data_IF_156561879592
#
_entry.id   IF_156561879592
#
_cell.length_a   1.000
_cell.length_b   1.000
_cell.length_c   1.000
_cell.angle_alpha   90.00
_cell.angle_beta   90.00
_cell.angle_gamma   90.00
#
_symmetry.space_group_name_H-M   'P 1'
#
loop_
_entity.id
_entity.type
_entity.pdbx_description
1 polymer ?
#
# COMPACT_ATOMS: atom_id res chain seq x y z
N UNK A 1 -13.27 -11.50 45.70
CA UNK A 1 -14.47 -11.14 44.79
C UNK A 1 -13.67 -11.17 43.18
N UNK A 2 -14.31 -12.22 42.59
CA UNK A 2 -13.97 -12.64 41.25
C UNK A 2 -14.48 -11.66 40.04
N UNK A 3 -13.85 -10.84 39.31
CA UNK A 3 -14.53 -10.18 38.01
C UNK A 3 -14.15 -10.60 37.12
N UNK A 4 -13.99 -11.97 36.57
CA UNK A 4 -13.59 -12.81 35.57
C UNK A 4 -14.07 -13.74 34.40
N UNK A 5 -15.37 -13.82 35.17
CA UNK A 5 -15.98 -14.83 34.02
C UNK A 5 -16.87 -14.51 33.00
N UNK A 6 -17.51 -13.43 33.33
CA UNK A 6 -18.57 -12.48 32.35
C UNK A 6 -18.07 -12.56 30.94
N UNK A 7 -16.43 -11.68 31.09
CA UNK A 7 -16.13 -11.52 29.16
C UNK A 7 -15.38 -12.77 28.84
N UNK A 8 -15.18 -13.59 29.70
CA UNK A 8 -14.77 -15.46 28.71
C UNK A 8 -16.05 -16.14 28.21
N UNK A 9 -17.13 -15.90 29.04
CA UNK A 9 -18.24 -16.43 29.01
C UNK A 9 -19.38 -15.85 27.63
N UNK A 10 -18.75 -14.80 27.50
CA UNK A 10 -19.80 -13.94 25.97
C UNK A 10 -18.84 -13.95 25.08
N UNK A 11 -17.54 -14.27 24.83
CA UNK A 11 -16.54 -14.32 23.91
C UNK A 11 -16.94 -15.67 23.49
N UNK A 12 -17.05 -16.31 24.35
CA UNK A 12 -17.34 -18.26 23.96
C UNK A 12 -18.43 -18.46 23.35
N UNK A 13 -19.39 -17.82 24.03
CA UNK A 13 -20.93 -17.83 23.10
C UNK A 13 -21.04 -17.47 21.69
N UNK A 14 -20.09 -15.77 21.74
CA UNK A 14 -20.18 -14.98 20.27
C UNK A 14 -18.98 -15.64 19.02
N UNK A 15 -18.06 -16.64 20.05
CA UNK A 15 -17.67 -17.37 19.26
C UNK A 15 -18.44 -18.64 18.48
N UNK A 16 -19.06 -19.09 19.33
CA UNK A 16 -19.76 -20.72 18.75
C UNK A 16 -21.07 -20.03 18.36
N UNK A 17 -21.28 -18.74 18.36
CA UNK A 17 -22.61 -18.66 17.12
C UNK A 17 -21.68 -17.84 15.65
N UNK A 18 -20.68 -17.21 16.09
CA UNK A 18 -20.14 -17.04 14.90
C UNK A 18 -19.80 -18.32 13.62
N UNK A 19 -18.94 -19.02 14.65
CA UNK A 19 -18.78 -20.57 14.00
C UNK A 19 -19.45 -21.64 13.84
N UNK A 20 -20.51 -21.18 13.86
CA UNK A 20 -21.80 -21.69 13.23
C UNK A 20 -22.18 -21.34 11.95
N UNK A 21 -22.34 -19.60 12.16
CA UNK A 21 -22.65 -19.13 11.24
C UNK A 21 -22.05 -19.00 9.71
N UNK A 22 -20.28 -19.27 10.34
CA UNK A 22 -19.39 -19.08 9.48
C UNK A 22 -19.35 -20.77 8.58
N UNK A 23 -19.41 -21.52 9.39
CA UNK A 23 -19.97 -23.32 8.89
C UNK A 23 -20.80 -23.37 7.81
N UNK A 24 -21.98 -22.42 8.63
CA UNK A 24 -23.16 -22.84 6.89
C UNK A 24 -23.11 -22.01 6.29
N UNK A 25 -22.10 -21.29 5.92
CA UNK A 25 -22.09 -20.15 4.75
C UNK A 25 -20.66 -20.96 3.73
N UNK A 26 -19.90 -21.86 4.53
CA UNK A 26 -18.56 -22.20 3.95
C UNK A 26 -18.55 -22.48 2.26
N UNK A 27 -18.76 -22.05 0.93
CA UNK A 27 -18.63 -23.28 0.19
C UNK A 27 -17.70 -24.33 0.35
N UNK A 28 -18.04 -25.43 -0.75
CA UNK A 28 -16.89 -26.91 -0.97
C UNK A 28 -15.59 -26.68 -0.98
N UNK A 29 -15.39 -25.88 -1.40
CA UNK A 29 -13.98 -25.61 -1.85
C UNK A 29 -13.98 -24.09 -0.92
N UNK A 30 -12.84 -23.68 -0.04
CA UNK A 30 -12.75 -22.73 0.47
C UNK A 30 -11.17 -22.79 1.46
N UNK A 31 -10.07 -21.77 1.62
CA UNK A 31 -8.91 -21.67 1.63
C UNK A 31 -8.33 -22.26 3.08
N UNK A 32 -7.91 -23.52 3.09
CA UNK A 32 -7.83 -24.34 4.65
C UNK A 32 -7.01 -23.05 5.19
N UNK A 33 -5.83 -22.43 4.88
CA UNK A 33 -4.73 -21.85 5.69
C UNK A 33 -5.97 -20.41 5.67
N UNK A 34 -7.24 -19.89 5.48
CA UNK A 34 -7.54 -18.74 5.98
C UNK A 34 -8.96 -19.51 6.79
N UNK A 35 -9.25 -20.86 7.01
CA UNK A 35 -9.88 -20.89 8.26
C UNK A 35 -9.07 -21.78 9.08
N UNK A 36 -8.43 -21.66 9.22
CA UNK A 36 -6.86 -22.56 10.46
C UNK A 36 -6.47 -20.93 10.82
N UNK A 37 -6.32 -19.83 10.53
CA UNK A 37 -6.46 -18.45 10.52
C UNK A 37 -7.86 -17.59 11.41
N UNK A 38 -8.66 -17.99 11.02
CA UNK A 38 -9.98 -17.63 11.43
C UNK A 38 -10.72 -18.19 12.71
N UNK A 39 -9.89 -19.46 12.81
CA UNK A 39 -10.64 -20.40 13.85
C UNK A 39 -9.52 -19.81 15.02
N UNK A 40 -8.40 -19.58 14.91
CA UNK A 40 -7.21 -19.08 15.86
C UNK A 40 -7.44 -17.51 16.27
N UNK A 41 -8.51 -16.99 15.96
CA UNK A 41 -8.81 -15.62 16.22
C UNK A 41 -9.72 -15.47 17.32
N UNK A 42 -9.33 -14.53 18.28
CA UNK A 42 -10.22 -14.03 19.65
C UNK A 42 -11.70 -13.94 19.25
N UNK A 43 -11.54 -13.29 18.58
CA UNK A 43 -13.01 -13.08 17.82
C UNK A 43 -13.33 -13.59 16.45
N UNK A 44 -14.14 -15.08 16.58
CA UNK A 44 -14.17 -15.40 14.93
C UNK A 44 -14.51 -14.55 14.00
N UNK A 45 -14.19 -14.43 12.64
CA UNK A 45 -15.21 -13.86 11.94
C UNK A 45 -16.24 -14.70 11.23
N UNK A 46 -17.40 -14.35 11.36
CA UNK A 46 -18.88 -15.36 11.26
C UNK A 46 -19.20 -15.09 9.89
N UNK A 47 -18.33 -14.70 8.57
CA UNK A 47 -18.38 -14.89 7.54
C UNK A 47 -17.48 -15.15 6.38
N UNK A 48 -17.01 -15.86 5.68
CA UNK A 48 -16.25 -16.61 4.80
C UNK A 48 -15.22 -15.04 3.87
N UNK A 49 -15.93 -13.69 4.13
CA UNK A 49 -15.01 -12.63 3.36
C UNK A 49 -14.57 -12.06 4.42
N UNK A 50 -15.42 -12.20 5.56
CA UNK A 50 -14.55 -11.45 7.26
C UNK A 50 -13.73 -12.24 7.50
N UNK A 51 -13.43 -13.31 6.95
CA UNK A 51 -12.30 -14.40 7.11
C UNK A 51 -11.14 -13.94 6.05
N UNK A 52 -11.37 -14.53 5.32
CA UNK A 52 -10.60 -13.64 4.10
C UNK A 52 -9.72 -12.00 4.45
N UNK A 53 -10.58 -11.41 4.59
CA UNK A 53 -10.16 -10.11 4.81
C UNK A 53 -9.35 -10.06 5.88
N UNK A 54 -10.03 -10.78 7.30
CA UNK A 54 -8.92 -10.88 8.44
C UNK A 54 -7.23 -11.73 7.95
N UNK A 55 -7.35 -12.65 7.10
CA UNK A 55 -6.36 -13.15 6.95
C UNK A 55 -5.72 -12.42 6.29
N UNK A 56 -5.89 -12.09 5.47
CA UNK A 56 -5.16 -10.59 4.31
C UNK A 56 -4.63 -9.28 5.48
N UNK A 57 -5.07 -9.14 6.18
CA UNK A 57 -4.72 -8.26 7.24
C UNK A 57 -3.53 -8.39 7.92
N UNK A 58 -3.60 -9.86 8.52
CA UNK A 58 -2.74 -10.07 9.51
C UNK A 58 -1.30 -10.85 9.10
N UNK A 59 -1.58 -10.93 7.15
CA UNK A 59 -0.73 -11.65 6.57
C UNK A 59 -0.06 -10.49 5.78
N UNK A 60 0.43 -9.14 5.92
CA UNK A 60 0.82 -8.28 5.01
C UNK A 60 2.27 -8.17 4.54
N UNK A 61 3.27 -9.27 4.88
CA UNK A 61 3.93 -9.50 4.15
C UNK A 61 3.91 -10.61 3.43
N UNK A 62 3.03 -11.73 3.21
CA UNK A 62 2.62 -12.48 1.79
C UNK A 62 1.22 -11.71 1.10
N UNK A 63 0.67 -10.27 1.67
CA UNK A 63 -0.31 -9.79 0.92
C UNK A 63 0.31 -9.02 -0.08
N UNK A 64 1.33 -8.36 0.18
CA UNK A 64 2.33 -7.75 -0.54
C UNK A 64 2.95 -8.34 -1.62
N UNK A 65 3.27 -9.24 -1.05
CA UNK A 65 4.61 -10.31 -2.15
C UNK A 65 3.57 -10.80 -3.58
N UNK A 66 2.32 -11.11 -2.95
CA UNK A 66 1.12 -11.64 -3.41
C UNK A 66 0.39 -10.66 -4.41
N UNK A 67 0.48 -9.48 -3.87
CA UNK A 67 -0.32 -8.06 -4.77
C UNK A 67 1.04 -7.65 -6.12
N UNK A 68 2.26 -7.85 -5.80
CA UNK A 68 3.01 -7.76 -6.88
C UNK A 68 3.38 -8.53 -7.85
N UNK A 69 3.40 -10.22 -7.15
CA UNK A 69 3.14 -11.00 -8.52
C UNK A 69 1.94 -10.98 -9.26
N UNK A 70 0.68 -10.79 -8.58
CA UNK A 70 -0.60 -10.32 -9.41
C UNK A 70 -0.39 -9.85 -10.34
N UNK A 71 0.07 -8.43 -10.09
CA UNK A 71 0.55 -6.80 -10.96
C UNK A 71 1.56 -7.83 -12.21
N UNK A 72 2.70 -8.36 -11.77
CA UNK A 72 3.69 -8.63 -12.93
C UNK A 72 2.83 -9.75 -13.98
N UNK A 73 1.48 -10.25 -13.54
CA UNK A 73 0.93 -11.18 -14.52
C UNK A 73 -0.02 -10.56 -15.60
N UNK A 74 0.14 -9.27 -15.19
CA UNK A 74 -0.95 -8.13 -16.10
C UNK A 74 -0.39 -7.41 -16.88
N UNK A 75 -0.96 -7.52 -18.67
CA UNK A 75 0.08 -6.95 -19.50
C UNK A 75 -0.19 -5.21 -19.07
N UNK A 76 0.53 -4.76 -19.67
CA UNK A 76 0.61 -3.03 -19.53
C UNK A 76 -0.03 -2.41 -20.19
N UNK A 77 -0.99 -1.21 -19.78
CA UNK A 77 -2.25 -0.58 -20.42
C UNK A 77 -0.99 0.17 -21.77
N UNK A 78 -1.75 0.04 -22.78
CA UNK A 78 -0.44 0.85 -24.33
C UNK A 78 -0.75 1.99 -23.67
N UNK A 79 0.67 2.96 -23.57
CA UNK A 79 0.57 3.72 -23.48
C UNK A 79 0.81 4.66 -22.02
N UNK A 80 0.79 3.66 -21.07
CA UNK A 80 0.67 3.74 -19.63
C UNK A 80 2.03 4.21 -18.78
N UNK A 81 2.23 5.41 -18.64
CA UNK A 81 3.55 6.06 -17.62
C UNK A 81 3.04 6.63 -16.63
N UNK A 82 3.98 6.41 -15.28
CA UNK A 82 3.57 6.89 -14.09
C UNK A 82 3.16 8.14 -14.29
N UNK A 83 2.16 9.40 -14.49
CA UNK A 83 2.11 10.70 -14.05
C UNK A 83 1.58 11.19 -12.43
N UNK A 84 1.67 12.49 -12.16
CA UNK A 84 0.84 12.32 -10.87
C UNK A 84 -0.36 13.34 -11.82
N UNK A 85 -1.81 13.39 -11.01
CA UNK A 85 -2.39 14.17 -11.46
C UNK A 85 -2.43 15.82 -11.24
N UNK A 86 -1.43 16.25 -10.83
CA UNK A 86 -0.88 17.71 -11.06
C UNK A 86 -0.69 18.30 -12.37
N UNK A 87 0.42 17.13 -12.97
CA UNK A 87 0.73 17.05 -14.23
C UNK A 87 -0.15 17.55 -14.95
N UNK A 88 -1.55 17.69 -15.24
CA UNK A 88 -2.32 17.25 -16.08
C UNK A 88 -3.00 19.10 -16.33
N UNK A 89 -2.79 19.78 -15.29
CA UNK A 89 -3.85 20.96 -15.07
C UNK A 89 -2.90 22.36 -16.06
N UNK A 90 -2.23 22.35 -16.47
CA UNK A 90 -1.36 23.58 -17.04
C UNK A 90 -2.09 24.33 -18.37
N UNK A 91 -3.41 23.74 -18.40
CA UNK A 91 -4.55 24.59 -18.92
C UNK A 91 -5.81 24.41 -18.37
N UNK A 92 -5.39 25.91 -17.71
CA UNK A 92 -6.55 26.31 -16.86
C UNK A 92 -6.08 27.29 -15.66
N UNK A 93 -6.03 28.80 -16.15
CA UNK A 93 -6.06 29.65 -15.00
C UNK A 93 -5.65 29.73 -13.72
N UNK A 94 -4.20 30.12 -13.40
CA UNK A 94 -3.86 30.35 -12.13
C UNK A 94 -4.62 31.44 -11.68
N UNK A 95 -5.92 30.93 -10.65
CA UNK A 95 -5.86 32.40 -9.46
C UNK A 95 -6.78 31.00 -8.22
N UNK A 96 -5.94 30.77 -7.21
CA UNK A 96 -6.34 30.28 -6.07
C UNK A 96 -5.94 29.08 -5.23
N UNK A 97 -5.34 28.37 -5.97
CA UNK A 97 -4.20 26.99 -5.01
C UNK A 97 -3.54 27.21 -3.73
N UNK A 98 -3.37 28.49 -3.05
CA UNK A 98 -2.36 28.70 -1.72
C UNK A 98 -3.52 27.94 -0.45
N UNK A 99 -4.25 28.62 -0.47
CA UNK A 99 -5.32 28.26 1.14
C UNK A 99 -6.06 27.41 1.13
N UNK A 100 -6.08 26.38 -0.21
CA UNK A 100 -6.83 24.50 0.34
C UNK A 100 -5.84 23.81 0.80
N UNK A 101 -4.33 24.07 0.38
CA UNK A 101 -3.43 23.14 0.82
C UNK A 101 -3.45 22.77 2.53
N UNK A 102 -3.58 23.89 3.57
CA UNK A 102 -3.16 24.13 4.18
C UNK A 102 -4.23 24.18 5.28
N UNK A 103 -5.66 23.65 4.95
CA UNK A 103 -6.92 23.10 5.63
C UNK A 103 -6.48 21.66 5.55
N UNK A 104 -6.18 20.81 4.43
CA UNK A 104 -6.30 19.49 4.27
C UNK A 104 -4.94 18.83 5.27
N UNK A 105 -4.14 19.65 5.59
CA UNK A 105 -3.00 18.65 6.97
C UNK A 105 -3.47 18.63 8.49
N UNK A 106 -4.15 19.52 8.60
CA UNK A 106 -5.02 19.78 10.00
C UNK A 106 -6.46 18.50 10.09
N UNK A 107 -6.91 17.77 9.25
CA UNK A 107 -7.66 16.63 9.08
C UNK A 107 -7.20 15.50 8.77
N UNK A 108 -7.05 14.24 9.25
CA UNK A 108 -6.90 13.31 9.21
C UNK A 108 -7.83 12.74 7.75
N UNK A 109 -7.65 13.27 6.70
CA UNK A 109 -9.07 13.45 5.67
C UNK A 109 -8.10 12.53 4.42
N UNK A 110 -8.70 11.06 4.18
CA UNK A 110 -8.67 10.54 3.09
C UNK A 110 -8.67 10.85 2.09
N UNK A 111 -7.15 11.52 1.41
CA UNK A 111 -7.05 12.01 0.00
C UNK A 111 -8.01 11.55 -0.88
N UNK A 112 -9.06 12.36 -1.42
CA UNK A 112 -9.89 11.48 -2.81
C UNK A 112 -8.81 11.80 -4.01
N UNK A 113 -8.82 10.43 -4.46
CA UNK A 113 -8.53 10.65 -5.77
C UNK A 113 -8.94 11.35 -6.60
N UNK A 114 -7.91 12.25 -7.34
CA UNK A 114 -8.20 13.00 -8.28
C UNK A 114 -9.56 12.65 -9.07
N UNK A 115 -9.99 13.36 -9.99
CA UNK A 115 -11.37 13.57 -11.06
C UNK A 115 -10.95 12.16 -12.17
N UNK A 116 -9.51 11.86 -12.56
CA UNK A 116 -9.28 11.13 -13.18
C UNK A 116 -8.73 9.68 -12.45
N UNK A 117 -8.66 9.36 -11.74
CA UNK A 117 -8.29 8.31 -10.51
C UNK A 117 -6.80 8.37 -10.93
N UNK A 118 -5.66 9.42 -11.01
CA UNK A 118 -4.64 9.70 -10.85
C UNK A 118 -3.96 9.45 -9.26
N UNK A 119 -2.63 9.31 -9.09
CA UNK A 119 -2.18 9.81 -7.65
C UNK A 119 -1.77 10.78 -7.75
N UNK A 120 -2.22 12.16 -6.90
CA UNK A 120 -2.17 12.81 -6.24
C UNK A 120 -0.85 13.19 -6.04
N UNK A 121 0.02 12.17 -5.62
CA UNK A 121 1.43 12.11 -5.18
C UNK A 121 2.05 11.70 -5.39
N UNK A 122 3.52 11.61 -5.50
CA UNK A 122 4.22 10.20 -5.39
C UNK A 122 4.55 9.24 -4.46
N UNK A 123 3.90 9.73 -3.59
CA UNK A 123 3.60 9.40 -1.96
C UNK A 123 2.42 8.05 -2.15
N UNK A 124 1.85 8.21 -3.39
CA UNK A 124 0.80 7.20 -3.20
C UNK A 124 1.12 5.96 -4.51
N UNK A 125 1.17 4.67 -4.16
CA UNK A 125 1.42 3.96 -5.80
C UNK A 125 0.74 4.35 -6.46
N UNK A 126 1.28 3.91 -7.75
CA UNK A 126 0.47 4.15 -9.35
C UNK A 126 -0.63 2.99 -9.32
N UNK A 127 -2.02 3.16 -9.71
CA UNK A 127 -3.02 2.12 -9.72
C UNK A 127 -3.74 2.61 -10.69
N UNK A 128 -3.27 1.75 -12.45
CA UNK A 128 -3.53 2.20 -13.61
C UNK A 128 -4.92 1.63 -14.24
N UNK A 129 -5.27 0.87 -13.64
CA UNK A 129 -6.58 0.58 -13.41
C UNK A 129 -7.96 0.97 -12.55
N UNK A 130 -7.27 2.45 -12.06
CA UNK A 130 -8.05 3.28 -11.46
C UNK A 130 -8.07 4.93 -12.57
N UNK A 131 -7.31 4.62 -13.04
CA UNK A 131 -7.18 6.12 -13.88
C UNK A 131 -8.27 5.85 -15.31
N UNK A 132 -8.80 6.89 -15.31
CA UNK A 132 -9.96 7.02 -16.16
C UNK A 132 -9.43 6.51 -17.90
N UNK A 133 -8.51 6.79 -18.30
CA UNK A 133 -7.93 6.44 -19.66
C UNK A 133 -7.74 4.75 -19.62
N UNK A 134 -7.22 3.84 -18.55
CA UNK A 134 -6.98 2.55 -18.11
C UNK A 134 -7.95 1.92 -17.57
N UNK A 135 -9.10 2.41 -17.29
CA UNK A 135 -10.34 1.91 -16.13
C UNK A 135 -10.69 0.12 -16.52
N UNK A 136 -10.00 -0.09 -15.24
CA UNK A 136 -10.43 -1.90 -15.19
C UNK A 136 -12.15 -1.76 -15.85
N UNK A 137 -12.29 -3.00 -16.41
CA UNK A 137 -14.03 -3.58 -16.49
C UNK A 137 -14.35 -4.14 -15.00
N UNK A 138 -16.17 -4.15 -14.86
CA UNK A 138 -16.31 -4.93 -13.33
C UNK A 138 -15.54 -5.89 -13.13
N UNK A 139 -15.32 -6.30 -12.34
CA UNK A 139 -14.49 -7.56 -11.60
C UNK A 139 -13.00 -7.88 -11.63
N UNK A 140 -12.11 -6.85 -12.41
CA UNK A 140 -10.82 -6.54 -12.28
C UNK A 140 -10.42 -5.84 -11.20
N UNK A 141 -9.35 -6.59 -10.56
CA UNK A 141 -8.78 -5.72 -9.46
C UNK A 141 -8.03 -4.49 -10.26
N UNK A 142 -8.50 -3.06 -9.44
CA UNK A 142 -7.83 -1.86 -10.18
C UNK A 142 -6.33 -1.91 -9.90
N UNK A 143 -5.77 -2.28 -8.91
CA UNK A 143 -4.72 -2.61 -8.57
C UNK A 143 -3.72 -3.36 -9.11
N UNK A 144 -3.90 -4.28 -9.49
CA UNK A 144 -2.96 -5.40 -10.20
C UNK A 144 -3.38 -5.80 -11.52
N UNK A 145 -4.71 -5.79 -11.98
CA UNK A 145 -5.39 -5.84 -13.21
C UNK A 145 -5.83 -7.31 -13.52
N UNK A 146 -5.70 -8.15 -12.22
CA UNK A 146 -5.90 -9.52 -12.63
C UNK A 146 -7.77 -9.57 -12.11
N UNK A 147 -8.42 -11.08 -12.74
CA UNK A 147 -9.45 -11.49 -11.91
C UNK A 147 -10.39 -11.05 -10.95
N UNK A 148 -10.71 -10.64 -10.56
CA UNK A 148 -11.44 -10.69 -8.83
C UNK A 148 -12.57 -11.76 -8.71
N UNK A 149 -12.25 -13.28 -7.52
CA UNK A 149 -13.32 -13.85 -7.66
C UNK A 149 -14.01 -13.67 -6.37
N UNK A 150 -14.86 -14.64 -6.04
CA UNK A 150 -15.85 -14.51 -4.78
C UNK A 150 -15.28 -14.23 -3.41
N UNK A 151 -15.31 -13.61 -2.77
CA UNK A 151 -14.74 -13.19 -1.61
C UNK A 151 -13.75 -12.24 -1.32
N UNK A 152 -13.55 -11.67 -3.04
CA UNK A 152 -12.29 -10.95 -3.15
C UNK A 152 -11.25 -12.11 -3.56
N UNK A 153 -11.58 -13.08 -3.66
CA UNK A 153 -10.07 -14.19 -3.74
C UNK A 153 -9.68 -13.59 -4.85
N UNK A 154 -8.34 -14.17 -4.84
CA UNK A 154 -7.31 -13.66 -6.18
C UNK A 154 -7.18 -14.77 -7.46
N UNK A 155 -7.59 -16.19 -6.69
CA UNK A 155 -7.56 -17.11 -7.78
C UNK A 155 -9.13 -17.99 -8.15
N UNK A 156 -9.63 -18.50 -8.81
CA UNK A 156 -10.67 -18.91 -8.87
C UNK A 156 -10.59 -20.72 -8.68
N UNK A 157 -11.04 -20.57 -7.12
CA UNK A 157 -11.14 -21.32 -6.60
C UNK A 157 -12.30 -22.87 -7.08
N UNK A 158 -13.44 -22.05 -7.27
CA UNK A 158 -14.44 -22.66 -7.85
C UNK A 158 -15.02 -23.23 -9.03
N UNK A 159 -13.51 -23.36 -10.27
CA UNK A 159 -13.61 -23.51 -11.65
C UNK A 159 -14.87 -23.25 -12.37
N UNK A 160 -15.57 -22.25 -12.29
CA UNK A 160 -16.97 -21.26 -12.48
C UNK A 160 -16.68 -20.48 -13.88
N UNK A 161 -14.61 -19.95 -13.52
CA UNK A 161 -14.42 -18.77 -14.83
C UNK A 161 -15.45 -17.71 -14.35
N UNK A 162 -16.39 -17.25 -13.44
CA UNK A 162 -16.81 -16.41 -13.29
C UNK A 162 -16.36 -15.59 -11.87
N UNK A 163 -16.15 -13.97 -12.71
CA UNK A 163 -15.48 -12.58 -12.33
C UNK A 163 -16.57 -12.24 -10.69
N UNK A 164 -16.21 -12.21 -9.77
CA UNK A 164 -17.61 -10.93 -9.00
C UNK A 164 -17.28 -9.67 -9.71
N UNK A 165 -18.23 -9.65 -10.53
CA UNK A 165 -18.66 -7.97 -11.38
C UNK A 165 -18.77 -6.63 -10.19
N UNK A 166 -19.16 -7.27 -9.11
CA UNK A 166 -19.22 -5.92 -8.44
C UNK A 166 -18.00 -6.00 -7.37
N UNK A 167 -17.11 -6.28 -7.55
CA UNK A 167 -15.52 -6.28 -6.94
C UNK A 167 -14.78 -6.01 -7.74
N UNK A 168 -13.96 -4.40 -7.08
CA UNK A 168 -12.68 -3.93 -7.62
C UNK A 168 -10.96 -4.02 -7.30
N UNK A 169 -11.23 -4.89 -6.12
CA UNK A 169 -10.18 -5.23 -5.22
C UNK A 169 -10.15 -6.89 -5.05
N UNK A 170 -9.19 -7.41 -4.75
CA UNK A 170 -8.76 -8.58 -4.02
C UNK A 170 -8.55 -7.73 -2.54
N UNK A 171 -8.68 -8.95 -1.22
CA UNK A 171 -8.89 -8.92 -0.12
C UNK A 171 -6.60 -8.17 -0.15
N UNK A 172 -6.29 -9.52 -0.80
CA UNK A 172 -4.65 -9.11 -0.62
C UNK A 172 -4.39 -7.92 -1.00
N UNK A 173 -4.79 -7.43 -2.16
CA UNK A 173 -4.53 -5.94 -2.89
C UNK A 173 -4.78 -5.06 -2.34
N UNK A 174 -5.90 -5.04 -0.88
CA UNK A 174 -6.34 -4.13 -0.32
C UNK A 174 -5.58 -4.13 1.05
N UNK A 175 -5.51 -5.57 1.40
CA UNK A 175 -4.38 -5.53 2.89
C UNK A 175 -2.42 -4.33 2.31
N UNK A 176 -2.20 -4.97 1.29
CA UNK A 176 -0.78 -4.39 0.33
C UNK A 176 -0.87 -2.98 0.26
N UNK A 177 -2.46 -2.55 -0.13
CA UNK A 177 -2.56 -1.22 -0.78
C UNK A 177 -2.51 -0.31 1.19
N UNK A 178 -3.16 -0.81 2.06
CA UNK A 178 -3.25 -0.34 3.21
C UNK A 178 -1.98 -0.45 4.02
N UNK A 179 -1.25 -1.17 3.70
CA UNK A 179 0.64 -1.24 3.87
C UNK A 179 1.21 -0.48 3.77
N UNK A 180 1.43 -0.07 1.74
CA UNK A 180 2.08 0.80 1.42
C UNK A 180 1.84 2.69 1.35
N UNK A 181 0.02 2.64 2.16
CA UNK A 181 -0.33 4.03 2.73
C UNK A 181 0.20 3.86 3.60
N UNK A 182 0.67 3.03 4.10
CA UNK A 182 0.89 3.28 5.92
C UNK A 182 1.51 2.46 6.36
N UNK A 183 3.20 2.34 5.67
CA UNK A 183 4.19 1.54 6.29
C UNK A 183 4.46 1.66 7.81
N UNK A 184 4.42 2.64 8.76
CA UNK A 184 4.80 2.69 9.68
C UNK A 184 3.76 1.91 11.02
N UNK A 185 2.74 1.38 10.70
CA UNK A 185 2.13 0.45 11.36
C UNK A 185 3.22 -1.27 11.23
N UNK A 186 4.10 -0.98 10.74
CA UNK A 186 4.60 -2.49 10.43
C UNK A 186 5.97 -2.56 11.20
N UNK A 187 6.05 -1.57 12.12
CA UNK A 187 7.62 -1.38 12.54
C UNK A 187 7.90 -2.35 13.66
N UNK A 188 6.89 -3.06 13.82
CA UNK A 188 7.45 -4.38 14.87
C UNK A 188 7.76 -5.58 13.76
N UNK A 189 6.93 -6.00 12.56
CA UNK A 189 6.87 -6.83 11.72
C UNK A 189 8.49 -6.82 10.79
N UNK A 190 9.00 -5.09 10.54
CA UNK A 190 10.37 -5.07 10.11
C UNK A 190 11.50 -5.52 10.87
N UNK A 191 11.37 -5.10 12.22
CA UNK A 191 12.47 -5.24 13.01
C UNK A 191 12.50 -6.56 13.57
N UNK A 192 11.78 -7.76 13.24
CA UNK A 192 11.44 -9.19 13.33
C UNK A 192 12.12 -9.90 12.13
N UNK A 193 11.92 -9.16 10.74
CA UNK A 193 12.43 -9.87 9.47
C UNK A 193 14.08 -9.31 9.59
N UNK A 194 14.56 -7.81 10.22
CA UNK A 194 15.85 -7.64 10.15
C UNK A 194 16.78 -8.23 11.63
N UNK A 195 15.97 -9.30 12.35
CA UNK A 195 16.59 -9.83 13.46
C UNK A 195 16.76 -8.59 14.23
N UNK A 196 15.99 -7.67 14.73
CA UNK A 196 15.87 -6.00 15.79
C UNK A 196 16.94 -5.60 15.28
N UNK A 197 17.52 -5.49 14.04
CA UNK A 197 18.77 -4.76 13.74
C UNK A 197 18.60 -3.77 12.92
N UNK A 198 19.15 -2.40 12.91
CA UNK A 198 19.44 -1.10 12.49
C UNK A 198 19.82 -1.79 11.62
N UNK A 199 19.60 -1.22 9.72
CA UNK A 199 20.34 -1.86 8.50
C UNK A 199 21.45 -0.68 8.30
N UNK A 200 21.19 0.56 8.89
CA UNK A 200 21.57 1.87 9.29
C UNK A 200 23.38 2.12 9.91
N UNK A 201 22.94 1.75 10.79
CA UNK A 201 23.84 1.78 11.54
C UNK A 201 24.58 0.41 12.75
N UNK A 202 23.95 -0.72 12.23
CA UNK A 202 24.38 -2.17 12.40
C UNK A 202 23.84 -1.98 14.20
N UNK A 203 23.45 -1.38 15.03
CA UNK A 203 22.99 -1.11 16.28
C UNK A 203 21.62 -2.19 16.08
N UNK A 204 21.16 -2.19 17.39
CA UNK A 204 20.17 -2.49 18.19
C UNK A 204 18.67 -1.93 17.63
N UNK A 205 17.56 -2.20 17.12
CA UNK A 205 16.35 -1.58 16.87
C UNK A 205 15.80 -1.20 17.85
N UNK A 206 15.83 -0.04 18.46
CA UNK A 206 14.87 0.68 19.48
C UNK A 206 13.29 0.68 19.26
N UNK A 207 12.67 0.73 20.56
CA UNK A 207 11.08 0.71 20.97
C UNK A 207 10.37 1.26 19.58
N UNK A 208 10.69 2.76 20.02
CA UNK A 208 10.59 3.64 19.10
C UNK A 208 10.95 3.85 17.90
N UNK A 209 12.02 2.93 17.25
CA UNK A 209 12.07 2.83 15.97
C UNK A 209 11.06 3.30 14.41
N UNK A 210 11.25 3.91 13.43
CA UNK A 210 10.77 4.28 12.69
C UNK A 210 10.70 3.50 11.30
N UNK A 211 9.96 3.93 10.22
CA UNK A 211 9.67 3.06 9.14
C UNK A 211 10.51 3.85 7.97
N UNK A 212 10.98 3.62 7.42
CA UNK A 212 11.96 4.19 6.15
C UNK A 212 11.69 3.57 4.92
N UNK A 213 12.23 4.08 3.70
CA UNK A 213 12.48 3.80 2.73
C UNK A 213 13.68 3.50 2.12
N UNK A 214 14.11 1.99 2.06
CA UNK A 214 15.86 2.05 1.14
C UNK A 214 16.11 3.22 0.14
N UNK A 215 15.10 3.33 -0.79
CA UNK A 215 14.88 4.35 -1.85
C UNK A 215 13.54 5.10 -1.85
N UNK A 216 14.60 6.65 -1.30
CA UNK A 216 13.48 7.53 -1.25
C UNK A 216 11.71 7.76 -1.98
N UNK A 217 11.26 7.68 -2.07
CA UNK A 217 10.05 7.56 -3.50
C UNK A 217 10.21 9.06 -4.12
N UNK A 218 10.44 10.28 -3.81
CA UNK A 218 10.45 11.16 -4.86
C UNK A 218 12.00 11.29 -5.94
N UNK A 219 12.86 9.70 -5.71
CA UNK A 219 13.98 9.69 -6.78
C UNK A 219 13.35 8.45 -7.32
N UNK A 220 12.67 7.41 -6.57
CA UNK A 220 11.40 6.57 -7.64
C UNK A 220 10.51 7.34 -8.27
N UNK A 221 10.20 8.50 -8.16
CA UNK A 221 9.33 9.11 -9.43
C UNK A 221 10.09 9.47 -9.96
N UNK A 222 11.38 10.17 -9.90
CA UNK A 222 12.11 11.11 -10.98
C UNK A 222 12.50 10.19 -12.09
N UNK A 223 12.99 8.45 -11.69
CA UNK A 223 14.29 7.42 -12.59
C UNK A 223 13.51 6.43 -13.09
N UNK A 224 11.94 6.35 -12.45
CA UNK A 224 11.66 4.71 -12.61
C UNK A 224 9.95 5.33 -13.45
N UNK A 225 9.51 6.63 -13.67
CA UNK A 225 8.31 7.13 -14.15
C UNK A 225 7.81 6.06 -15.55
N UNK A 226 8.96 6.23 -16.13
CA UNK A 226 8.45 5.13 -17.79
C UNK A 226 8.91 3.84 -17.45
N UNK A 227 8.80 3.60 -16.20
CA UNK A 227 8.95 1.73 -15.81
C UNK A 227 7.43 1.13 -16.12
N UNK A 228 7.53 0.00 -16.51
CA UNK A 228 6.27 -1.09 -15.92
C UNK A 228 5.73 -0.82 -14.74
N UNK A 229 4.07 0.25 -14.17
CA UNK A 229 4.23 -0.17 -13.28
C UNK A 229 4.19 -1.37 -12.06
N UNK A 230 4.23 -2.49 -12.38
CA UNK A 230 4.40 -3.91 -11.39
C UNK A 230 5.87 -3.75 -11.41
N UNK A 231 6.98 -3.22 -11.83
CA UNK A 231 8.45 -3.10 -11.09
C UNK A 231 7.99 -2.38 -10.38
N UNK A 232 7.69 -1.06 -10.31
CA UNK A 232 7.43 0.22 -9.26
C UNK A 232 6.94 -0.10 -8.52
N UNK A 233 6.01 -0.74 -8.60
CA UNK A 233 5.30 -1.05 -7.06
C UNK A 233 6.01 -1.98 -5.97
N UNK A 234 7.19 -2.27 -6.46
CA UNK A 234 8.36 -2.70 -5.24
C UNK A 234 8.52 -2.03 -4.02
N UNK A 235 8.61 -0.76 -4.66
CA UNK A 235 9.36 0.44 -4.01
C UNK A 235 8.23 1.03 -2.64
N UNK A 236 6.92 0.90 -2.14
CA UNK A 236 6.00 0.78 -1.40
C UNK A 236 6.41 -0.15 -0.16
N UNK A 237 6.41 -1.36 -0.79
CA UNK A 237 6.53 -2.94 -0.34
C UNK A 237 7.76 -3.16 0.69
N UNK A 238 7.51 -4.03 1.18
CA UNK A 238 8.75 -5.27 1.93
C UNK A 238 9.85 -4.94 1.50
N UNK A 239 9.86 -4.47 -0.17
CA UNK A 239 11.60 -4.82 -0.39
C UNK A 239 12.40 -3.13 -0.24
N UNK A 240 12.01 -2.45 -0.23
CA UNK A 240 11.94 -0.81 -0.24
C UNK A 240 11.98 -0.57 1.12
N UNK A 241 10.72 -1.38 2.54
CA UNK A 241 11.03 -0.77 3.27
C UNK A 241 12.13 -1.24 4.29
N UNK A 242 12.01 -0.19 5.52
CA UNK A 242 13.26 -0.57 6.63
C UNK A 242 12.99 -0.68 7.70
N UNK A 243 12.92 -1.08 9.31
CA UNK A 243 12.76 -0.33 10.28
C UNK A 243 14.32 0.12 10.82
N UNK A 244 14.59 1.45 10.79
CA UNK A 244 15.61 2.53 11.65
C UNK A 244 15.88 3.11 12.55
N UNK A 245 17.02 2.65 13.49
CA UNK A 245 17.10 4.15 14.61
C UNK A 245 16.21 5.27 14.25
N UNK A 246 15.97 6.15 14.81
CA UNK A 246 15.57 7.64 14.99
C UNK A 246 16.34 8.43 14.95
N UNK A 247 17.66 8.47 14.97
CA UNK A 247 18.53 9.28 14.70
C UNK A 247 19.04 8.98 13.31
N UNK A 248 19.07 7.42 12.97
CA UNK A 248 19.65 7.14 11.86
C UNK A 248 18.81 7.90 10.69
N UNK A 249 16.86 7.55 10.81
CA UNK A 249 16.24 8.22 10.11
C UNK A 249 16.52 9.87 9.93
N UNK A 250 16.42 10.77 11.00
CA UNK A 250 16.20 12.19 11.02
C UNK A 250 17.94 12.18 9.97
N UNK A 251 19.15 12.28 10.38
CA UNK A 251 20.26 11.68 9.34
C UNK A 251 20.31 11.43 7.97
N UNK A 252 19.39 10.52 7.71
CA UNK A 252 19.00 10.50 6.05
C UNK A 252 18.09 11.44 5.63
N UNK A 253 16.83 11.73 6.52
CA UNK A 253 16.15 12.52 5.96
C UNK A 253 16.45 14.07 5.99
N UNK A 254 17.42 14.47 6.39
CA UNK A 254 18.04 15.92 6.55
C UNK A 254 19.44 15.40 4.85
N UNK A 255 19.95 14.72 4.71
CA UNK A 255 20.56 14.54 3.47
C UNK A 255 19.62 14.30 2.84
N UNK A 256 18.56 13.58 2.79
CA UNK A 256 17.53 13.80 1.68
C UNK A 256 17.24 15.17 1.13
N UNK A 257 16.98 16.02 2.29
CA UNK A 257 16.28 17.05 1.81
C UNK A 257 17.70 18.52 1.57
N UNK A 258 18.38 17.85 1.98
CA UNK A 258 20.01 18.55 1.46
C UNK A 258 20.18 18.47 -0.13
N UNK A 259 20.21 16.89 -0.79
CA UNK A 259 19.77 16.48 -2.32
C UNK A 259 18.46 17.36 -3.12
N UNK A 260 17.43 17.44 -2.03
CA UNK A 260 16.42 18.01 -2.70
C UNK A 260 16.75 19.60 -2.92
N UNK A 261 17.22 20.08 -2.55
CA UNK A 261 17.82 21.54 -2.30
C UNK A 261 18.71 21.89 -3.66
N UNK A 262 19.71 21.02 -3.29
CA UNK A 262 21.07 20.86 -4.50
C UNK A 262 20.54 20.86 -5.69
N UNK A 263 19.75 20.00 -5.88
CA UNK A 263 18.86 19.83 -7.59
C UNK A 263 17.63 20.62 -7.45
N UNK A 264 17.42 21.52 -6.97
CA UNK A 264 16.74 22.88 -6.91
C UNK A 264 17.79 24.16 -7.29
N UNK A 265 18.94 24.04 -7.18
CA UNK A 265 19.67 25.46 -7.96
C UNK A 265 19.91 25.36 -9.13
N UNK A 266 19.28 26.35 -9.98
CA UNK A 266 19.91 26.75 -11.41
C UNK A 266 21.97 26.46 -11.43
N UNK A 267 22.08 25.42 -12.50
CA UNK A 267 23.42 25.78 -12.69
C UNK A 267 23.75 27.37 -12.94
N UNK A 268 24.81 27.60 -12.22
CA UNK A 268 24.90 29.20 -12.14
C UNK A 268 25.97 29.02 -13.85
N UNK A 269 25.03 29.96 -14.51
CA UNK A 269 25.73 30.08 -15.67
C UNK A 269 27.09 31.17 -15.29
N UNK A 270 28.03 30.36 -16.44
CA UNK A 270 29.38 30.57 -16.31
C UNK A 270 29.71 31.86 -16.60
N UNK A 271 30.38 32.68 -15.54
CA UNK A 271 30.38 34.29 -15.83
C UNK A 271 30.87 34.43 -16.95
N UNK A 272 30.60 35.24 -17.86
CA UNK A 272 31.15 35.50 -19.11
C UNK A 272 32.81 35.93 -18.56
N UNK A 273 33.96 35.50 -19.34
CA UNK A 273 35.26 35.72 -18.96
C UNK A 273 34.90 37.38 -19.54
N UNK A 274 36.09 38.24 -18.98
CA UNK A 274 36.05 39.40 -19.17
C UNK A 274 37.37 39.46 -19.97
N UNK A 275 37.40 40.08 -20.88
CA UNK A 275 38.25 40.08 -22.14
C UNK A 275 39.17 41.39 -22.06
N UNK A 276 40.55 40.74 -22.24
CA UNK A 276 41.59 41.90 -21.24
C UNK A 276 41.75 42.86 -22.60
N UNK A 277 41.81 44.18 -22.02
CA UNK A 277 41.97 45.20 -23.03
C UNK A 277 43.32 45.34 -23.94
#
# INVERSE_FOLDING_TARGET
MTRERSTSAWRDARNAAARARLSKALPPVFPRAVLVHAEARPLVPPQPRLAVESYWRHHPLRADRLARALAARSPVPEGWRWSLAAEGGAEGGAKGGAKSRAKSRAKGGREKPDEDGRAGSFRVPPTPFREAAHRAEPGTCCLCGQPVYRFGWHADLWGTGERNRRARWHACCVAAWKLWRAPAGQAALLARLQKRRCPMTGGRLPRDREVDHRVPLHLVWRRHRDAPWPEILRYWGFPNLQAVDRAAHLAKSGAEAGARARARRPEAAPSPAADPA
#
